data_IF_574684817824
#
_entry.id   IF_574684817824
#
_cell.length_a   1.000
_cell.length_b   1.000
_cell.length_c   1.000
_cell.angle_alpha   90.00
_cell.angle_beta   90.00
_cell.angle_gamma   90.00
#
_symmetry.space_group_name_H-M   'P 1'
#
loop_
_entity.id
_entity.type
_entity.pdbx_description
1 polymer ?
#
# COMPACT_ATOMS: atom_id res chain seq x y z
N UNK A 1 32.16 -11.49 -17.58
CA UNK A 1 30.73 -11.42 -17.18
C UNK A 1 30.29 -11.45 -15.83
N UNK A 2 30.77 -12.57 -14.90
CA UNK A 2 30.53 -12.26 -13.61
C UNK A 2 30.96 -12.01 -12.58
N UNK A 3 31.88 -11.07 -13.21
CA UNK A 3 32.50 -10.11 -12.15
C UNK A 3 32.04 -8.70 -12.49
N UNK A 4 31.26 -8.56 -13.85
CA UNK A 4 30.58 -7.32 -13.78
C UNK A 4 28.90 -7.46 -13.59
N UNK A 5 28.17 -8.61 -13.43
CA UNK A 5 27.11 -8.88 -12.70
C UNK A 5 27.41 -8.94 -11.17
N UNK A 6 28.93 -9.17 -10.17
CA UNK A 6 28.72 -8.88 -9.37
C UNK A 6 28.50 -7.73 -8.40
N UNK A 7 29.11 -6.85 -9.40
CA UNK A 7 29.91 -5.73 -9.20
C UNK A 7 27.93 -4.69 -8.85
N UNK A 8 27.36 -5.35 -10.12
CA UNK A 8 26.24 -4.58 -10.07
C UNK A 8 25.05 -4.88 -9.22
N UNK A 9 25.44 -6.19 -8.80
CA UNK A 9 24.84 -6.64 -7.70
C UNK A 9 25.08 -6.03 -6.36
N UNK A 10 26.41 -5.91 -6.11
CA UNK A 10 26.59 -5.05 -5.12
C UNK A 10 26.07 -3.51 -5.07
N UNK A 11 25.56 -3.21 -6.00
CA UNK A 11 25.20 -1.88 -6.44
C UNK A 11 23.98 -1.45 -6.62
N UNK A 12 23.30 -3.14 -6.43
CA UNK A 12 21.45 -3.05 -6.63
C UNK A 12 20.81 -2.42 -5.17
N UNK A 13 19.84 -1.60 -5.37
CA UNK A 13 18.83 -1.12 -4.51
C UNK A 13 18.61 -2.55 -3.63
N UNK A 14 18.58 -3.57 -4.29
CA UNK A 14 17.34 -5.09 -3.94
C UNK A 14 18.75 -5.74 -2.35
N UNK A 15 20.05 -5.47 -2.77
CA UNK A 15 21.09 -6.14 -2.07
C UNK A 15 20.84 -5.09 -0.65
N UNK A 16 20.84 -3.62 -0.76
CA UNK A 16 20.81 -2.45 -0.09
C UNK A 16 19.59 -2.69 0.91
N UNK A 17 18.33 -3.09 0.24
CA UNK A 17 17.40 -2.97 1.06
C UNK A 17 17.43 -3.99 1.96
N UNK A 18 17.75 -5.63 1.95
CA UNK A 18 17.86 -6.65 2.51
C UNK A 18 19.25 -6.44 3.34
N UNK A 19 20.36 -6.19 3.27
CA UNK A 19 21.41 -5.73 3.74
C UNK A 19 21.07 -4.91 4.73
N UNK A 20 20.25 -3.78 4.97
CA UNK A 20 19.55 -3.01 5.73
C UNK A 20 19.19 -3.37 6.92
N UNK A 21 17.87 -3.96 6.61
CA UNK A 21 16.93 -4.89 7.49
C UNK A 21 17.65 -5.65 8.37
N UNK A 22 18.85 -6.52 7.44
CA UNK A 22 19.38 -7.86 8.44
C UNK A 22 20.35 -6.77 9.75
N UNK A 23 20.68 -5.80 9.36
CA UNK A 23 21.71 -5.08 10.20
C UNK A 23 21.18 -4.10 11.16
N UNK A 24 19.49 -3.86 10.87
CA UNK A 24 18.81 -3.10 11.89
C UNK A 24 17.51 -3.98 11.61
N UNK A 25 17.35 -5.19 12.76
CA UNK A 25 16.29 -6.04 12.79
C UNK A 25 15.02 -5.42 13.68
N UNK A 26 15.79 -4.67 14.73
CA UNK A 26 14.85 -3.80 15.85
C UNK A 26 13.94 -2.47 15.52
N UNK A 27 14.34 -2.04 14.00
CA UNK A 27 13.78 -1.33 13.11
C UNK A 27 12.83 -2.03 12.40
N UNK A 28 13.17 -2.74 11.51
CA UNK A 28 11.87 -3.41 10.71
C UNK A 28 10.77 -4.02 12.19
N UNK A 29 10.89 -4.27 13.58
CA UNK A 29 9.77 -4.91 14.35
C UNK A 29 9.41 -3.78 14.51
N UNK A 30 10.25 -2.39 14.86
CA UNK A 30 9.34 -1.08 15.36
C UNK A 30 8.09 -0.88 14.39
N UNK A 31 8.41 -1.51 13.15
CA UNK A 31 7.91 -0.94 11.97
C UNK A 31 6.65 -1.67 11.80
N UNK A 32 7.02 -2.91 12.22
CA UNK A 32 5.83 -3.99 12.30
C UNK A 32 4.27 -3.65 13.41
N UNK A 33 5.11 -3.13 14.43
CA UNK A 33 3.99 -3.27 15.17
C UNK A 33 3.58 -1.59 15.10
N UNK A 34 4.34 -0.50 14.39
CA UNK A 34 3.41 0.45 13.97
C UNK A 34 2.53 -0.21 13.53
N UNK A 35 2.60 -0.70 12.12
CA UNK A 35 1.59 -1.12 11.53
C UNK A 35 0.71 -2.01 12.19
N UNK A 36 0.71 -2.96 13.31
CA UNK A 36 -0.16 -3.26 14.23
C UNK A 36 -1.35 -2.49 14.71
N UNK A 37 -0.61 -1.55 15.35
CA UNK A 37 -0.94 -0.45 16.04
C UNK A 37 -1.86 0.27 15.21
N UNK A 38 -1.77 0.58 13.81
CA UNK A 38 -2.35 1.53 12.49
C UNK A 38 -3.98 0.35 12.65
N UNK A 39 -3.56 -0.87 12.46
CA UNK A 39 -4.70 -1.90 11.96
C UNK A 39 -5.80 -1.83 13.04
N UNK A 40 -5.20 -1.85 14.41
CA UNK A 40 -6.44 -2.01 15.59
C UNK A 40 -6.62 -0.74 15.86
N UNK A 41 -6.28 0.41 15.21
CA UNK A 41 -7.00 1.93 15.55
C UNK A 41 -8.11 1.69 14.24
N UNK A 42 -7.55 1.44 13.36
CA UNK A 42 -8.74 0.41 12.37
C UNK A 42 -9.71 0.34 12.76
N UNK A 43 -9.31 -0.77 13.20
CA UNK A 43 -10.66 -1.71 13.59
C UNK A 43 -11.97 -1.41 14.71
N UNK A 44 -10.72 -0.44 15.42
CA UNK A 44 -11.33 0.41 16.61
C UNK A 44 -12.56 1.25 16.07
N UNK A 45 -12.22 2.02 15.42
CA UNK A 45 -13.08 3.10 14.35
C UNK A 45 -14.11 2.45 13.28
N UNK A 46 -14.05 1.40 13.20
CA UNK A 46 -14.70 0.60 12.43
C UNK A 46 -15.40 -0.01 12.87
N UNK A 47 -14.96 -0.63 14.70
CA UNK A 47 -16.33 -0.55 15.08
C UNK A 47 -17.48 0.16 15.91
N UNK A 48 -16.88 1.37 16.26
CA UNK A 48 -17.03 2.29 16.94
C UNK A 48 -18.35 2.89 15.90
N UNK A 49 -18.01 2.98 14.51
CA UNK A 49 -18.98 3.44 13.64
C UNK A 49 -19.86 2.85 13.48
N UNK A 50 -20.01 1.25 13.20
CA UNK A 50 -21.30 0.08 13.43
C UNK A 50 -21.80 0.32 14.34
N UNK A 51 -21.43 0.35 15.35
CA UNK A 51 -21.99 0.73 16.51
C UNK A 51 -23.00 1.47 16.96
N UNK A 52 -22.39 2.90 16.34
CA UNK A 52 -23.37 4.17 16.20
C UNK A 52 -24.50 4.29 15.28
N UNK A 53 -24.23 2.94 13.86
CA UNK A 53 -25.36 3.58 12.60
C UNK A 53 -26.46 2.30 13.22
N UNK A 54 -27.87 3.20 13.34
CA UNK A 54 -29.10 2.47 13.47
C UNK A 54 -28.95 1.43 12.35
N UNK A 55 -29.61 0.13 13.31
CA UNK A 55 -29.30 -1.33 12.07
C UNK A 55 -31.17 -1.35 11.50
N UNK A 56 -32.25 -0.75 12.50
CA UNK A 56 -33.84 -0.79 11.77
C UNK A 56 -33.53 -0.65 10.17
N UNK A 57 -34.11 -1.25 9.52
CA UNK A 57 -34.06 -1.36 8.07
C UNK A 57 -35.61 -0.17 7.52
N UNK A 58 -36.51 0.36 8.61
CA UNK A 58 -37.19 0.98 8.61
C UNK A 58 -36.91 2.50 8.65
N UNK A 59 -35.64 2.84 9.54
CA UNK A 59 -34.85 3.96 9.81
C UNK A 59 -34.48 4.17 8.74
N UNK A 60 -33.50 3.11 7.77
CA UNK A 60 -32.68 3.27 6.39
C UNK A 60 -33.75 3.61 5.54
N UNK A 61 -34.71 3.35 5.08
CA UNK A 61 -35.50 3.51 4.34
C UNK A 61 -36.33 5.28 4.76
N UNK A 62 -36.49 5.38 5.41
CA UNK A 62 -37.32 6.96 5.99
C UNK A 62 -36.05 8.01 5.82
N UNK A 63 -34.96 7.22 5.81
CA UNK A 63 -33.55 8.43 5.96
C UNK A 63 -33.17 8.32 4.33
N UNK A 64 -33.81 7.36 3.54
CA UNK A 64 -33.21 7.75 1.94
C UNK A 64 -34.32 8.70 1.12
N UNK A 65 -35.68 8.92 1.78
CA UNK A 65 -36.43 9.73 1.24
C UNK A 65 -36.42 11.39 1.77
N UNK A 66 -35.35 11.45 2.35
CA UNK A 66 -34.82 13.04 3.23
C UNK A 66 -33.92 13.44 2.76
N UNK A 67 -33.95 14.27 1.55
CA UNK A 67 -32.61 15.22 1.46
C UNK A 67 -31.76 16.10 2.03
N UNK A 68 -32.19 16.29 3.36
CA UNK A 68 -31.09 16.52 4.16
C UNK A 68 -30.54 15.38 5.35
N UNK A 69 -30.85 14.52 5.40
CA UNK A 69 -30.22 13.83 5.91
C UNK A 69 -29.51 12.70 4.72
N UNK A 70 -29.94 12.70 3.30
CA UNK A 70 -28.61 12.46 2.68
C UNK A 70 -27.33 13.48 3.05
N UNK A 71 -27.60 14.48 2.92
CA UNK A 71 -26.64 15.77 3.00
C UNK A 71 -25.90 15.27 4.31
N UNK A 72 -26.20 15.46 5.62
CA UNK A 72 -25.79 15.05 6.86
C UNK A 72 -24.90 13.39 6.19
N UNK A 73 -25.73 12.89 5.74
CA UNK A 73 -24.82 11.41 5.71
C UNK A 73 -23.49 11.56 4.65
N UNK A 74 -23.79 12.02 3.62
CA UNK A 74 -22.07 12.52 2.98
C UNK A 74 -21.21 13.46 3.86
N UNK A 75 -21.54 14.28 4.37
CA UNK A 75 -20.53 15.24 5.31
C UNK A 75 -20.13 13.97 6.18
N UNK A 76 -21.03 13.36 6.87
CA UNK A 76 -19.90 12.30 7.92
C UNK A 76 -19.30 11.49 6.99
N UNK A 77 -19.73 10.71 6.09
CA UNK A 77 -18.85 10.11 5.69
C UNK A 77 -17.27 10.60 5.07
N UNK A 78 -17.71 11.60 4.17
CA UNK A 78 -16.53 12.80 4.23
C UNK A 78 -15.55 13.40 5.36
N UNK A 79 -16.06 13.31 6.36
CA UNK A 79 -15.55 13.69 7.74
C UNK A 79 -15.01 12.42 8.11
N UNK A 80 -15.72 11.12 8.17
CA UNK A 80 -15.03 9.72 8.13
C UNK A 80 -13.73 9.58 7.25
N UNK A 81 -13.48 9.54 6.10
CA UNK A 81 -12.28 9.68 5.30
C UNK A 81 -11.64 10.91 5.45
N UNK A 82 -11.52 11.97 6.30
CA UNK A 82 -10.49 12.82 6.35
C UNK A 82 -9.85 12.26 7.79
N UNK A 83 -11.10 11.59 8.62
CA UNK A 83 -9.96 11.50 9.75
C UNK A 83 -9.40 9.89 9.82
N UNK A 84 -9.65 8.73 8.67
CA UNK A 84 -8.89 8.21 8.45
C UNK A 84 -7.16 8.37 7.32
N UNK A 85 -7.55 9.62 6.63
CA UNK A 85 -6.44 9.99 6.54
C UNK A 85 -5.37 10.54 6.80
N UNK A 86 -5.96 11.78 8.17
CA UNK A 86 -5.01 12.24 9.49
C UNK A 86 -4.82 10.94 10.40
N UNK A 87 -5.07 9.82 10.74
CA UNK A 87 -4.50 8.91 11.57
C UNK A 87 -3.58 7.83 10.47
N UNK A 88 -3.88 8.16 8.67
CA UNK A 88 -3.03 7.31 8.25
C UNK A 88 -1.94 7.82 7.93
N UNK A 89 -1.72 9.70 7.99
CA UNK A 89 -0.73 10.33 7.50
C UNK A 89 0.05 10.43 8.55
N UNK A 90 -0.16 10.22 10.16
CA UNK A 90 0.46 10.07 11.04
C UNK A 90 1.46 8.74 11.44
N UNK A 91 0.46 7.84 10.94
CA UNK A 91 1.46 6.62 11.08
C UNK A 91 2.44 6.01 9.44
N UNK A 92 1.90 6.77 8.51
CA UNK A 92 2.46 6.86 7.51
C UNK A 92 3.96 7.52 7.50
N UNK A 93 3.97 8.84 8.42
CA UNK A 93 5.04 9.69 8.26
C UNK A 93 5.94 8.98 9.66
N UNK A 94 5.50 8.04 10.26
CA UNK A 94 6.39 7.57 11.54
C UNK A 94 7.33 6.61 10.91
N UNK A 95 6.27 5.24 10.08
CA UNK A 95 6.79 4.48 9.28
C UNK A 95 7.83 4.89 8.34
N UNK A 96 7.50 5.63 7.24
CA UNK A 96 8.83 5.97 6.62
C UNK A 96 9.69 7.31 7.07
N UNK A 97 9.50 7.59 8.01
CA UNK A 97 10.71 8.41 8.67
C UNK A 97 11.98 7.11 9.95
N UNK A 98 11.19 5.57 9.97
CA UNK A 98 12.37 4.35 10.02
C UNK A 98 12.50 4.08 9.15
N UNK A 99 11.43 3.81 8.44
CA UNK A 99 12.53 3.46 6.74
C UNK A 99 13.67 4.25 6.03
N UNK A 100 13.44 5.53 6.47
CA UNK A 100 15.21 6.44 6.30
C UNK A 100 15.92 6.58 7.18
N UNK A 101 15.41 6.05 8.49
CA UNK A 101 16.50 5.36 8.97
C UNK A 101 17.54 4.63 9.01
N UNK A 102 16.97 3.67 8.15
CA UNK A 102 17.83 2.44 7.39
C UNK A 102 19.22 3.02 6.63
N UNK A 103 18.68 3.66 5.97
CA UNK A 103 19.76 4.20 5.07
C UNK A 103 20.50 5.42 5.58
N UNK A 104 19.70 6.67 6.25
CA UNK A 104 20.89 7.83 7.35
C UNK A 104 20.15 7.58 8.62
N UNK A 105 20.95 8.08 10.18
CA UNK A 105 20.88 8.37 11.12
C UNK A 105 19.85 9.30 11.43
N UNK A 106 18.79 9.29 11.16
CA UNK A 106 17.58 10.77 10.62
C UNK A 106 17.05 10.81 12.06
N UNK A 107 16.33 11.70 12.48
CA UNK A 107 15.19 11.99 13.58
C UNK A 107 14.33 12.38 12.78
N UNK A 108 13.47 11.80 13.53
CA UNK A 108 11.87 11.96 13.32
C UNK A 108 11.44 14.16 12.88
N UNK A 109 10.94 14.14 11.83
CA UNK A 109 10.45 15.52 11.71
C UNK A 109 9.04 15.72 11.57
N UNK A 110 8.58 15.86 12.72
CA UNK A 110 6.97 15.69 12.47
C UNK A 110 6.57 17.35 12.18
N UNK A 111 7.33 18.21 11.98
CA UNK A 111 6.50 19.54 11.11
C UNK A 111 6.11 19.09 9.98
N UNK A 112 6.83 17.92 9.12
CA UNK A 112 6.24 17.46 7.61
C UNK A 112 4.78 16.91 8.05
N UNK A 113 4.19 16.62 8.94
CA UNK A 113 2.92 16.29 9.42
C UNK A 113 1.61 16.43 8.19
N UNK A 114 1.94 18.44 8.33
CA UNK A 114 0.86 18.86 7.13
C UNK A 114 0.80 18.29 6.04
N UNK A 115 2.19 18.18 5.46
CA UNK A 115 2.48 18.51 4.02
C UNK A 115 2.23 16.85 3.54
N UNK A 116 2.37 15.69 4.67
CA UNK A 116 2.06 14.17 4.65
C UNK A 116 0.56 14.11 4.20
N UNK A 117 0.26 14.65 5.18
CA UNK A 117 -1.71 15.08 4.96
C UNK A 117 -2.16 15.18 4.16
N UNK A 118 -1.51 16.25 3.23
CA UNK A 118 -1.82 16.97 2.03
C UNK A 118 -1.56 15.67 0.80
N UNK A 119 -0.22 15.33 0.45
CA UNK A 119 0.06 14.38 -0.30
C UNK A 119 -0.89 13.18 0.14
N UNK A 120 -1.73 12.79 1.47
CA UNK A 120 -2.54 11.34 1.45
C UNK A 120 -3.65 11.72 0.98
N UNK A 121 -4.28 13.21 1.28
CA UNK A 121 -5.50 13.51 0.67
C UNK A 121 -5.28 13.52 -1.19
N UNK A 122 -4.34 14.34 -1.77
CA UNK A 122 -4.19 14.18 -3.10
C UNK A 122 -4.12 12.62 -3.49
N UNK A 123 -3.49 11.60 -3.19
CA UNK A 123 -3.37 10.17 -3.61
C UNK A 123 -4.67 10.13 -3.59
N UNK A 124 -5.57 10.16 -2.29
CA UNK A 124 -6.75 9.37 -1.91
C UNK A 124 -7.39 10.04 -3.08
N UNK A 125 -7.55 11.20 -3.23
CA UNK A 125 -8.49 11.89 -4.22
C UNK A 125 -8.10 11.07 -5.90
N UNK A 126 -6.83 11.12 -6.36
CA UNK A 126 -6.65 10.38 -7.43
C UNK A 126 -6.88 8.92 -7.30
N UNK A 127 -6.88 7.88 -6.48
CA UNK A 127 -7.26 6.71 -6.50
C UNK A 127 -8.99 6.40 -6.11
N UNK A 128 -9.22 7.21 -5.53
CA UNK A 128 -11.05 7.17 -5.66
C UNK A 128 -11.50 7.45 -7.28
N UNK A 129 -10.65 8.69 -7.83
CA UNK A 129 -11.38 8.49 -9.58
C UNK A 129 -10.97 7.02 -9.91
N UNK A 130 -9.61 7.39 -9.92
CA UNK A 130 -9.17 5.47 -10.57
C UNK A 130 -10.54 4.48 -10.28
N UNK A 131 -10.76 4.33 -8.91
CA UNK A 131 -11.97 3.04 -8.21
C UNK A 131 -13.19 3.72 -9.05
N UNK A 132 -13.47 5.19 -8.88
CA UNK A 132 -15.09 5.08 -9.93
C UNK A 132 -14.95 5.04 -11.75
N UNK A 133 -13.57 5.44 -11.88
CA UNK A 133 -13.20 5.02 -13.07
C UNK A 133 -13.04 3.64 -13.88
N UNK A 134 -12.43 2.81 -12.85
CA UNK A 134 -12.57 1.22 -13.12
C UNK A 134 -13.78 0.81 -12.61
N UNK A 135 -14.91 0.82 -11.64
CA UNK A 135 -16.44 0.81 -12.04
C UNK A 135 -16.89 0.89 -12.68
N UNK A 136 -17.08 2.08 -13.50
CA UNK A 136 -17.45 2.62 -14.41
C UNK A 136 -17.24 1.62 -15.90
N UNK A 137 -16.31 1.18 -16.01
CA UNK A 137 -15.73 0.23 -16.87
C UNK A 137 -15.90 -1.30 -16.51
N UNK A 138 -15.93 -2.26 -15.53
CA UNK A 138 -15.95 -3.17 -15.20
C UNK A 138 -17.37 -3.37 -15.40
N UNK A 139 -18.63 -2.34 -14.91
CA UNK A 139 -20.08 -2.34 -15.67
C UNK A 139 -20.50 -2.44 -16.80
N UNK A 140 -19.52 -1.82 -17.76
CA UNK A 140 -20.05 -1.42 -19.26
C UNK A 140 -19.16 -2.96 -20.13
N UNK A 141 -18.60 -3.67 -19.44
CA UNK A 141 -17.98 -4.82 -19.26
C UNK A 141 -18.23 -6.17 -19.41
N UNK A 142 -19.04 -6.27 -18.45
CA UNK A 142 -19.89 -7.33 -17.57
C UNK A 142 -20.63 -8.21 -18.49
N UNK A 143 -21.19 -7.53 -19.93
CA UNK A 143 -21.85 -8.02 -20.61
C UNK A 143 -21.14 -8.43 -22.19
N UNK A 144 -19.83 -8.15 -22.46
CA UNK A 144 -19.26 -8.58 -23.12
C UNK A 144 -18.39 -9.60 -23.25
N UNK A 145 -18.50 -10.07 -24.70
CA UNK A 145 -17.60 -11.37 -25.03
C UNK A 145 -16.29 -11.35 -23.90
N UNK A 146 -15.88 -12.62 -23.71
CA UNK A 146 -14.80 -13.02 -22.80
C UNK A 146 -13.78 -12.61 -23.10
N UNK A 147 -13.11 -12.35 -24.45
CA UNK A 147 -11.98 -11.84 -25.00
C UNK A 147 -11.63 -10.24 -24.92
N UNK A 148 -13.13 -9.53 -24.95
CA UNK A 148 -12.76 -8.32 -24.53
C UNK A 148 -12.95 -8.10 -23.04
N UNK A 149 -13.80 -8.57 -22.35
CA UNK A 149 -13.36 -8.81 -20.83
C UNK A 149 -12.21 -8.91 -20.43
N UNK A 150 -11.41 -9.94 -20.67
CA UNK A 150 -9.65 -10.98 -20.69
C UNK A 150 -8.68 -9.24 -20.88
N UNK A 151 -9.00 -8.54 -22.16
CA UNK A 151 -8.05 -7.58 -22.32
C UNK A 151 -8.21 -6.34 -21.43
N UNK A 152 -9.63 -6.06 -21.26
CA UNK A 152 -9.69 -4.48 -20.39
C UNK A 152 -9.73 -5.40 -18.96
N UNK A 153 -9.42 -6.38 -18.27
CA UNK A 153 -8.74 -7.12 -17.00
C UNK A 153 -7.60 -6.90 -17.11
N UNK A 154 -6.51 -7.53 -18.01
CA UNK A 154 -5.22 -7.15 -18.22
C UNK A 154 -4.75 -5.52 -17.88
N UNK A 155 -5.46 -4.74 -18.90
CA UNK A 155 -5.12 -3.52 -18.82
C UNK A 155 -5.63 -2.85 -17.45
N UNK A 156 -6.80 -2.76 -16.66
CA UNK A 156 -6.51 -2.69 -15.74
C UNK A 156 -5.75 -3.24 -14.52
N UNK A 157 -5.05 -4.39 -14.62
CA UNK A 157 -4.10 -4.81 -13.86
C UNK A 157 -2.94 -4.29 -13.72
N UNK A 158 -2.18 -3.79 -15.36
CA UNK A 158 -1.34 -2.59 -14.95
C UNK A 158 -1.71 -1.66 -14.59
N UNK A 159 -2.61 -1.02 -14.70
CA UNK A 159 -2.94 0.30 -14.20
C UNK A 159 -3.08 0.18 -12.69
N UNK A 160 -3.60 -0.67 -11.90
CA UNK A 160 -3.35 -0.96 -10.47
C UNK A 160 -2.15 -0.69 -10.36
N UNK A 161 -0.63 -2.10 -10.93
CA UNK A 161 0.47 -1.98 -10.61
C UNK A 161 0.76 -0.84 -10.72
N UNK A 162 1.00 0.23 -11.63
CA UNK A 162 0.93 1.47 -11.98
C UNK A 162 0.96 2.80 -10.65
N UNK A 163 -0.38 2.36 -10.30
CA UNK A 163 -0.62 2.98 -9.17
C UNK A 163 -0.14 2.88 -7.89
N UNK A 164 0.26 1.44 -7.47
CA UNK A 164 0.71 1.08 -6.55
C UNK A 164 2.04 1.88 -6.39
N UNK A 165 3.18 2.13 -7.53
CA UNK A 165 4.16 1.89 -7.79
C UNK A 165 4.53 3.87 -7.95
N UNK A 166 3.52 4.51 -7.93
CA UNK A 166 3.18 6.06 -7.69
C UNK A 166 3.17 6.31 -6.37
N UNK A 167 2.46 5.51 -5.92
CA UNK A 167 1.88 5.49 -4.29
C UNK A 167 3.38 5.55 -3.55
N UNK A 168 3.88 4.53 -3.50
CA UNK A 168 5.11 4.09 -3.07
C UNK A 168 6.70 4.98 -3.41
N UNK A 169 6.40 5.25 -4.94
CA UNK A 169 7.41 6.14 -5.56
C UNK A 169 7.01 7.91 -4.46
N UNK A 170 5.91 8.33 -4.45
CA UNK A 170 5.87 9.94 -3.31
C UNK A 170 6.08 9.53 -2.19
N UNK A 171 5.51 8.71 -1.59
CA UNK A 171 5.68 8.94 -0.24
C UNK A 171 7.18 8.78 0.15
N UNK A 172 8.47 8.00 -0.95
CA UNK A 172 8.99 7.48 -0.64
C UNK A 172 10.42 8.94 -1.10
N UNK A 173 9.94 9.99 -2.06
CA UNK A 173 10.60 10.96 -2.60
C UNK A 173 9.84 12.59 -1.59
N UNK A 174 8.55 12.20 -0.83
CA UNK A 174 8.55 12.95 0.02
C UNK A 174 9.11 13.10 1.50
N UNK A 175 9.64 11.83 1.70
CA UNK A 175 10.37 11.90 3.21
C UNK A 175 12.02 12.10 2.64
N UNK A 176 12.27 11.59 1.68
CA UNK A 176 13.75 12.78 0.88
C UNK A 176 13.69 14.05 1.12
N UNK A 177 12.83 14.69 0.85
CA UNK A 177 12.80 16.29 1.55
C UNK A 177 12.05 17.02 0.22
N UNK A 178 11.33 16.15 -0.52
CA UNK A 178 10.80 17.13 -2.25
C UNK A 178 9.42 17.63 -2.00
N UNK A 179 9.39 18.72 -2.55
CA UNK A 179 8.25 19.35 -2.18
C UNK A 179 7.18 18.62 -2.94
N UNK A 180 5.73 18.86 -2.71
CA UNK A 180 4.63 18.20 -3.18
C UNK A 180 4.13 17.91 -4.78
N UNK A 181 4.50 18.77 -5.10
CA UNK A 181 4.10 19.27 -6.75
C UNK A 181 5.41 18.59 -7.15
N UNK A 182 6.75 18.80 -6.72
CA UNK A 182 7.79 18.12 -7.70
C UNK A 182 7.92 16.60 -7.50
N UNK A 183 7.36 16.02 -6.22
CA UNK A 183 7.12 15.17 -5.83
C UNK A 183 6.50 14.39 -6.69
N UNK A 184 5.35 14.76 -6.81
CA UNK A 184 4.03 13.87 -7.97
C UNK A 184 4.58 14.04 -9.63
N UNK A 185 5.14 14.97 -10.19
CA UNK A 185 5.90 15.37 -11.17
C UNK A 185 6.63 13.78 -11.74
N UNK A 186 7.65 14.27 -10.11
CA UNK A 186 9.21 13.31 -10.60
C UNK A 186 8.69 11.67 -10.58
N UNK A 187 7.45 10.98 -9.31
CA UNK A 187 7.15 10.10 -8.99
C UNK A 187 6.23 9.70 -10.17
N UNK A 188 5.78 10.50 -10.98
CA UNK A 188 4.57 9.94 -12.07
C UNK A 188 6.13 10.25 -13.32
N UNK A 189 7.08 10.41 -13.67
CA UNK A 189 7.72 10.34 -14.50
C UNK A 189 8.71 8.63 -14.29
N UNK A 190 9.03 8.35 -12.49
CA UNK A 190 9.36 7.11 -12.72
C UNK A 190 8.75 5.88 -12.47
N UNK A 191 7.49 5.58 -12.54
CA UNK A 191 6.47 4.60 -12.59
C UNK A 191 7.40 3.97 -13.81
N UNK A 192 7.54 4.68 -15.14
CA UNK A 192 8.24 3.53 -16.17
C UNK A 192 9.28 3.40 -16.39
N UNK A 193 9.99 3.17 -15.36
CA UNK A 193 11.77 3.14 -15.45
C UNK A 193 12.04 1.63 -15.34
N UNK A 194 12.99 1.02 -15.98
CA UNK A 194 13.13 -0.14 -15.59
C UNK A 194 13.76 -0.82 -13.86
N UNK A 195 13.86 0.17 -13.17
CA UNK A 195 14.13 -0.45 -11.54
C UNK A 195 13.05 -0.73 -11.14
N UNK A 196 11.91 -1.15 -11.34
CA UNK A 196 11.10 -1.74 -11.09
C UNK A 196 10.87 -3.00 -11.07
N UNK A 197 11.44 -3.28 -12.03
CA UNK A 197 11.51 -4.97 -12.21
C UNK A 197 11.98 -5.49 -11.25
N UNK A 198 13.10 -5.37 -10.20
CA UNK A 198 13.34 -5.93 -9.08
C UNK A 198 12.04 -6.12 -8.19
N UNK A 199 10.55 -5.15 -8.35
CA UNK A 199 9.64 -5.42 -7.79
C UNK A 199 8.78 -6.52 -8.26
N UNK A 200 8.54 -6.71 -9.25
CA UNK A 200 8.57 -7.61 -10.12
C UNK A 200 8.56 -8.72 -9.62
N UNK A 201 10.09 -9.34 -10.24
CA UNK A 201 10.54 -9.88 -9.57
C UNK A 201 10.56 -10.57 -8.39
N UNK A 202 10.64 -9.76 -7.06
CA UNK A 202 10.15 -10.53 -5.75
C UNK A 202 8.30 -10.62 -5.24
N UNK A 203 7.99 -10.20 -6.32
CA UNK A 203 7.04 -10.39 -6.02
C UNK A 203 6.16 -11.78 -6.68
N UNK A 204 6.92 -12.18 -8.15
CA UNK A 204 6.59 -13.53 -8.61
C UNK A 204 7.44 -14.19 -7.77
N UNK A 205 8.38 -14.18 -7.50
CA UNK A 205 9.04 -15.27 -5.98
C UNK A 205 7.91 -15.85 -5.03
N UNK A 206 7.47 -14.31 -4.49
CA UNK A 206 6.53 -14.47 -3.68
C UNK A 206 4.95 -15.41 -3.80
N UNK A 207 4.72 -15.06 -5.02
CA UNK A 207 3.70 -16.05 -5.49
C UNK A 207 3.89 -17.32 -5.81
N UNK A 208 5.22 -17.25 -6.32
CA UNK A 208 5.87 -18.90 -5.85
C UNK A 208 5.80 -19.43 -5.06
N UNK A 209 6.21 -18.78 -3.99
CA UNK A 209 6.40 -19.52 -2.40
C UNK A 209 4.77 -20.00 -1.65
N UNK A 210 4.01 -18.55 -2.29
CA UNK A 210 2.18 -18.90 -1.55
C UNK A 210 1.82 -19.86 -2.45
N UNK A 211 2.04 -20.23 -3.72
CA UNK A 211 1.39 -21.22 -4.45
C UNK A 211 1.97 -23.13 -3.87
N UNK A 212 3.37 -22.82 -3.78
CA UNK A 212 3.76 -24.02 -3.65
C UNK A 212 3.14 -24.04 -1.58
N UNK A 213 3.23 -23.23 -0.93
CA UNK A 213 2.99 -23.07 0.38
C UNK A 213 1.34 -23.67 0.36
N UNK A 214 0.29 -23.26 -0.94
CA UNK A 214 -0.72 -23.83 -1.04
C UNK A 214 -1.20 -25.38 -1.31
N UNK A 215 -0.38 -25.45 -2.31
CA UNK A 215 -0.37 -26.40 -2.68
C UNK A 215 0.29 -27.64 -1.70
N UNK A 216 0.64 -27.42 -0.76
CA UNK A 216 1.97 -28.16 -0.10
C UNK A 216 0.67 -28.31 1.55
N UNK A 217 0.20 -27.41 1.87
CA UNK A 217 -1.07 -26.99 2.53
C UNK A 217 -2.38 -28.07 1.85
N UNK A 218 -2.81 -28.19 0.82
CA UNK A 218 -3.71 -29.02 0.37
C UNK A 218 -3.45 -30.46 -0.03
N UNK A 219 -2.11 -30.90 -0.29
CA UNK A 219 -1.57 -31.81 0.47
C UNK A 219 -1.26 -32.51 1.63
N UNK A 220 -1.25 -31.96 2.74
CA UNK A 220 -1.26 -32.17 4.00
C UNK A 220 -2.56 -32.05 4.56
N UNK A 221 -3.50 -31.60 4.11
CA UNK A 221 -4.87 -31.78 4.71
C UNK A 221 -5.91 -32.85 3.92
N UNK A 222 -5.33 -33.48 2.82
CA UNK A 222 -5.56 -34.73 1.80
C UNK A 222 -6.99 -34.62 1.51
N UNK A 223 -7.75 -36.16 1.70
CA UNK A 223 -9.04 -36.10 1.23
C UNK A 223 -10.26 -35.52 2.71
N UNK A 224 -9.29 -34.88 3.88
CA UNK A 224 -9.93 -34.63 5.00
C UNK A 224 -10.32 -32.86 4.61
N UNK A 225 -9.77 -32.39 3.87
CA UNK A 225 -10.22 -31.30 3.54
C UNK A 225 -11.89 -30.74 3.34
N UNK A 226 -12.42 -31.74 2.84
CA UNK A 226 -14.09 -31.79 3.17
C UNK A 226 -14.40 -31.41 4.61
N UNK A 227 -14.03 -32.35 5.43
CA UNK A 227 -14.37 -32.44 6.80
C UNK A 227 -13.52 -31.12 7.65
N UNK A 228 -12.45 -30.85 7.20
CA UNK A 228 -11.64 -29.06 7.82
C UNK A 228 -11.68 -28.27 7.01
N UNK A 229 -12.57 -27.74 6.30
CA UNK A 229 -12.76 -26.85 5.13
C UNK A 229 -12.68 -25.59 6.00
N UNK A 230 -12.95 -25.27 7.01
CA UNK A 230 -12.97 -23.87 7.73
C UNK A 230 -11.46 -23.92 8.25
N UNK A 231 -10.80 -24.85 8.63
CA UNK A 231 -9.43 -24.61 9.18
C UNK A 231 -8.44 -24.43 8.01
N UNK A 232 -8.61 -25.19 6.99
CA UNK A 232 -8.01 -25.38 5.75
C UNK A 232 -7.87 -23.62 5.18
N UNK A 233 -9.09 -22.92 5.07
CA UNK A 233 -9.61 -21.72 4.65
C UNK A 233 -8.99 -20.63 5.20
N UNK A 234 -8.95 -20.73 7.01
CA UNK A 234 -8.23 -20.06 7.64
C UNK A 234 -6.65 -19.55 7.84
N UNK A 235 -6.10 -20.87 7.69
CA UNK A 235 -4.92 -21.37 7.62
C UNK A 235 -4.34 -20.95 6.57
N UNK A 236 -5.02 -20.74 5.58
CA UNK A 236 -4.58 -20.57 4.19
C UNK A 236 -4.90 -18.78 3.88
N UNK A 237 -5.82 -18.60 4.46
CA UNK A 237 -5.60 -17.38 4.40
C UNK A 237 -4.76 -16.32 5.28
N UNK A 238 -4.52 -16.75 6.69
CA UNK A 238 -3.17 -16.60 7.58
C UNK A 238 -2.28 -16.40 6.78
N UNK A 239 -1.57 -17.54 6.24
CA UNK A 239 -0.72 -17.73 5.39
C UNK A 239 -0.51 -16.82 4.13
N UNK A 240 -1.64 -16.66 3.34
CA UNK A 240 -1.43 -15.88 2.93
C UNK A 240 -1.48 -13.93 3.18
N UNK A 241 -1.82 -13.47 4.04
CA UNK A 241 -1.80 -12.64 4.60
C UNK A 241 -0.42 -11.82 5.41
N UNK A 242 0.11 -13.28 6.08
CA UNK A 242 1.70 -13.08 5.82
C UNK A 242 2.97 -12.65 4.85
N UNK A 243 2.07 -13.45 3.73
CA UNK A 243 2.91 -13.44 2.38
C UNK A 243 3.22 -12.35 1.93
N UNK A 244 1.62 -11.69 1.72
CA UNK A 244 1.23 -10.39 1.33
C UNK A 244 2.06 -9.24 2.15
N UNK A 245 2.08 -9.44 3.56
CA UNK A 245 2.35 -8.43 4.47
C UNK A 245 3.90 -8.34 4.53
N UNK A 246 4.79 -9.54 4.60
CA UNK A 246 6.44 -9.30 4.33
C UNK A 246 6.31 -9.07 2.53
N UNK A 247 5.90 -8.96 1.96
CA UNK A 247 5.99 -8.43 0.34
C UNK A 247 5.68 -6.79 0.27
N UNK A 248 4.46 -6.22 1.25
CA UNK A 248 4.33 -4.83 1.18
C UNK A 248 5.40 -4.34 2.12
N UNK A 249 5.66 -4.56 3.25
CA UNK A 249 7.11 -4.53 3.98
C UNK A 249 8.18 -4.42 2.98
N UNK A 250 8.91 -5.29 2.58
CA UNK A 250 9.88 -5.05 1.89
C UNK A 250 9.92 -4.31 0.56
N UNK A 251 8.80 -3.93 -0.01
CA UNK A 251 8.51 -2.91 -1.43
C UNK A 251 8.31 -1.95 -0.89
N UNK A 252 7.80 -1.39 0.22
CA UNK A 252 8.21 0.15 0.55
C UNK A 252 9.20 0.33 0.62
N UNK A 253 10.30 -0.74 2.01
CA UNK A 253 11.91 -0.63 2.13
C UNK A 253 12.52 0.04 0.39
N UNK A 254 12.13 -1.23 -0.35
CA UNK A 254 12.75 -1.45 -1.68
C UNK A 254 12.49 -0.03 -2.23
N UNK A 255 11.64 0.19 -2.83
CA UNK A 255 10.78 1.98 -3.00
C UNK A 255 11.79 3.35 -2.18
N UNK A 256 11.88 2.60 -1.41
CA UNK A 256 12.65 3.97 -0.49
C UNK A 256 14.01 4.17 -1.41
N UNK A 257 15.04 3.21 -0.89
CA UNK A 257 16.03 3.08 -1.85
C UNK A 257 16.27 2.98 -3.48
N UNK A 258 15.33 3.10 -4.07
CA UNK A 258 15.41 2.90 -5.61
C UNK A 258 15.10 4.47 -5.57
N UNK A 259 14.25 5.08 -5.15
CA UNK A 259 13.76 6.60 -4.82
C UNK A 259 14.73 7.59 -4.69
N UNK A 260 15.43 7.55 -3.13
CA UNK A 260 17.10 8.13 -3.04
C UNK A 260 18.08 7.91 -4.24
N UNK A 261 18.25 6.19 -4.72
CA UNK A 261 19.46 6.10 -5.83
C UNK A 261 18.99 7.66 -6.94
N UNK A 262 17.92 7.74 -7.13
CA UNK A 262 17.33 8.25 -8.18
C UNK A 262 17.11 9.97 -8.30
N UNK A 263 16.74 10.31 -6.79
CA UNK A 263 16.31 11.89 -6.74
C UNK A 263 16.98 12.30 -5.52
N UNK A 264 18.03 11.61 -4.65
CA UNK A 264 18.75 11.94 -3.82
C UNK A 264 18.27 12.47 -2.29
N UNK A 265 18.88 12.64 -1.59
CA UNK A 265 17.92 13.57 -0.82
C UNK A 265 17.65 14.97 -0.85
N UNK A 266 16.95 15.58 -0.79
CA UNK A 266 17.01 16.88 -1.41
C UNK A 266 17.77 17.59 0.19
N UNK A 267 19.16 17.98 0.10
CA UNK A 267 19.18 19.09 1.56
C UNK A 267 18.47 20.17 1.76
N UNK A 268 17.80 20.14 2.90
CA UNK A 268 17.15 21.25 3.65
C UNK A 268 17.86 22.49 3.29
N UNK A 269 17.36 23.42 2.32
CA UNK A 269 18.12 24.57 2.48
C UNK A 269 17.80 25.57 4.19
N UNK A 270 18.86 25.07 4.90
CA UNK A 270 18.75 25.40 6.32
C UNK A 270 18.44 26.95 6.53
N UNK A 271 17.76 27.57 6.64
CA UNK A 271 17.68 29.42 6.58
C UNK A 271 17.47 29.97 5.21
N UNK A 272 16.33 30.22 4.57
CA UNK A 272 16.32 31.78 4.18
C UNK A 272 14.99 31.96 5.00
#
# INVERSE_FOLDING_TARGET
>A
MLKKIKKKYHESSFKKSVMSVKNKPLLLFYILLLDAAFFAIFWILNYLVNTALPSDPLFVTRFQSSTMLLIVMFLLTVLYFVIIILIYSFFSLIILGNIKKFAFNHKHDLSLYKRMFFLNLVLFIMFFILLVIFNIILTLIINKSVWIASIIFVLMALIIIMAYAFYNFSHSAFILGHELRSNLKQSFRNIFTKSYWGIILFNLIILGIYVLVYILLGAAFGDIIATNYTQYVNTSSIVSLVLIYVLYTFNRIYFFFITEKKLGIKKSSAHD
#
